data_IF_663331339121
#
_entry.id   IF_663331339121
#
_cell.length_a   1.000
_cell.length_b   1.000
_cell.length_c   1.000
_cell.angle_alpha   90.00
_cell.angle_beta   90.00
_cell.angle_gamma   90.00
#
_symmetry.space_group_name_H-M   'P 1'
#
loop_
_entity.id
_entity.type
_entity.pdbx_description
1 polymer ?
#
# COMPACT_ATOMS: atom_id res chain seq x y z
N UNK A 1 27.66 37.25 -4.16
CA UNK A 1 28.67 35.95 -3.09
C UNK A 1 27.86 36.07 -2.08
N UNK A 2 28.42 36.96 -1.25
CA UNK A 2 28.74 36.75 0.12
C UNK A 2 27.32 36.77 0.65
N UNK A 3 26.54 37.88 0.46
CA UNK A 3 25.00 38.31 0.53
C UNK A 3 24.32 36.86 0.50
N UNK A 4 23.94 36.03 -0.45
CA UNK A 4 23.56 34.99 -0.21
C UNK A 4 24.04 33.82 0.61
N UNK A 5 25.60 33.98 0.73
CA UNK A 5 25.88 32.98 1.73
C UNK A 5 25.47 33.11 3.12
N UNK A 6 25.42 34.65 3.36
CA UNK A 6 24.94 35.08 4.80
C UNK A 6 23.49 34.21 4.88
N UNK A 7 22.38 35.03 4.39
CA UNK A 7 21.22 34.56 4.26
C UNK A 7 21.22 33.05 4.55
N UNK A 8 21.03 32.29 3.55
CA UNK A 8 21.51 30.47 3.70
C UNK A 8 21.94 30.20 5.14
N UNK A 9 23.24 30.84 5.84
CA UNK A 9 23.33 30.42 6.98
C UNK A 9 22.20 30.92 8.22
N UNK A 10 21.88 32.25 7.75
CA UNK A 10 20.92 32.76 8.91
C UNK A 10 19.23 32.25 8.92
N UNK A 11 19.32 31.24 7.79
CA UNK A 11 18.00 30.35 7.51
C UNK A 11 18.39 29.09 8.23
N UNK A 12 19.87 28.43 7.85
CA UNK A 12 19.88 26.77 8.68
C UNK A 12 20.22 27.27 10.21
N UNK A 13 20.55 28.61 10.59
CA UNK A 13 20.58 28.62 12.60
C UNK A 13 19.50 28.69 12.97
N UNK A 14 17.89 29.32 12.13
CA UNK A 14 16.81 29.38 12.46
C UNK A 14 16.14 27.75 12.48
N UNK A 15 16.26 27.31 11.46
CA UNK A 15 15.91 26.14 11.58
C UNK A 15 16.90 25.01 12.24
N UNK A 16 17.92 24.60 12.37
CA UNK A 16 18.51 24.46 13.88
C UNK A 16 18.23 24.53 14.98
N UNK A 17 17.72 25.81 15.08
CA UNK A 17 16.97 25.81 16.65
C UNK A 17 15.68 25.35 16.47
N UNK A 18 14.74 25.42 15.77
CA UNK A 18 13.26 24.81 15.61
C UNK A 18 13.68 23.30 15.89
N UNK A 19 14.50 22.60 15.21
CA UNK A 19 15.06 21.23 15.60
C UNK A 19 15.61 21.03 16.82
N UNK A 20 16.22 22.17 17.39
CA UNK A 20 16.59 21.46 18.67
C UNK A 20 15.55 21.75 19.83
N UNK A 21 14.18 22.54 19.83
CA UNK A 21 13.20 22.85 20.73
C UNK A 21 11.97 21.60 20.48
N UNK A 22 12.51 20.85 19.33
CA UNK A 22 11.20 19.63 19.28
C UNK A 22 12.29 18.15 19.28
N UNK A 23 11.37 17.28 20.10
CA UNK A 23 11.43 15.78 19.77
C UNK A 23 11.71 15.32 18.37
N UNK A 24 12.05 14.02 18.36
CA UNK A 24 12.27 12.94 17.22
C UNK A 24 11.33 13.01 16.49
N UNK A 25 9.64 12.78 16.90
CA UNK A 25 8.39 12.61 16.48
C UNK A 25 8.48 14.54 15.47
N UNK A 26 8.59 14.99 16.30
CA UNK A 26 8.48 16.75 15.90
C UNK A 26 9.09 16.90 14.60
N UNK A 27 10.39 15.92 14.92
CA UNK A 27 11.14 16.13 13.50
C UNK A 27 10.94 15.60 12.13
N UNK A 28 10.62 14.28 12.32
CA UNK A 28 9.85 13.43 11.27
C UNK A 28 8.78 14.05 10.87
N UNK A 29 7.79 15.03 11.76
CA UNK A 29 6.82 15.58 10.67
C UNK A 29 6.88 16.64 10.19
N UNK A 30 7.90 17.39 10.61
CA UNK A 30 8.24 19.02 9.99
C UNK A 30 9.07 18.51 8.95
N UNK A 31 9.83 17.88 8.63
CA UNK A 31 10.45 16.72 7.45
C UNK A 31 9.90 16.39 6.41
N UNK A 32 8.90 15.43 6.84
CA UNK A 32 7.54 14.73 6.03
C UNK A 32 6.43 16.02 5.55
N UNK A 33 6.54 16.78 5.64
CA UNK A 33 5.59 17.69 5.32
C UNK A 33 6.36 19.23 4.95
N UNK A 34 7.48 19.27 5.00
CA UNK A 34 8.11 20.08 4.72
C UNK A 34 8.35 20.38 2.67
N UNK A 35 7.90 21.04 1.89
CA UNK A 35 8.10 21.23 0.75
C UNK A 35 9.81 21.38 0.41
N UNK A 36 10.44 22.35 1.55
CA UNK A 36 11.09 23.29 1.25
C UNK A 36 12.57 22.25 1.63
N UNK A 37 12.10 21.37 2.67
CA UNK A 37 13.24 20.75 3.39
C UNK A 37 14.23 19.78 2.80
N UNK A 38 13.99 19.19 1.47
CA UNK A 38 14.78 18.70 0.70
C UNK A 38 16.05 19.92 -0.13
N UNK A 39 15.38 20.87 -0.36
CA UNK A 39 16.14 21.90 -0.63
C UNK A 39 17.27 23.10 0.22
N UNK A 40 16.87 22.56 1.67
CA UNK A 40 17.22 23.01 2.73
C UNK A 40 18.39 22.79 3.44
N UNK A 41 18.38 21.48 3.70
CA UNK A 41 18.84 19.95 4.23
C UNK A 41 20.36 20.09 4.51
N UNK A 42 20.84 20.31 3.10
CA UNK A 42 22.17 20.10 2.40
C UNK A 42 22.26 21.63 3.64
N UNK A 43 22.48 22.40 3.59
CA UNK A 43 22.35 23.44 4.65
C UNK A 43 22.37 23.73 5.62
N UNK A 44 21.52 23.00 6.21
CA UNK A 44 21.68 23.10 7.68
C UNK A 44 22.16 21.77 7.98
N UNK A 45 22.70 20.97 8.14
CA UNK A 45 23.68 19.79 7.99
C UNK A 45 24.87 20.69 7.84
N UNK A 46 25.45 21.21 6.08
CA UNK A 46 26.76 21.55 6.20
C UNK A 46 26.99 23.00 7.60
N UNK A 47 25.81 23.89 7.62
CA UNK A 47 25.93 24.49 9.04
C UNK A 47 26.06 23.91 10.35
N UNK A 48 25.66 22.66 10.62
CA UNK A 48 26.03 21.64 11.73
C UNK A 48 27.42 21.28 12.28
N UNK A 49 27.62 20.74 10.60
CA UNK A 49 29.32 20.43 10.85
C UNK A 49 30.15 21.65 11.08
N UNK A 50 29.78 22.81 10.63
CA UNK A 50 31.01 24.30 11.12
C UNK A 50 30.63 24.46 12.67
N UNK A 51 29.28 24.33 13.57
CA UNK A 51 29.24 24.28 14.52
C UNK A 51 29.49 23.48 15.16
N UNK A 52 29.62 22.31 14.75
CA UNK A 52 30.61 21.14 15.25
C UNK A 52 32.03 21.30 15.16
N UNK A 53 32.79 22.12 14.52
CA UNK A 53 33.98 21.82 14.02
C UNK A 53 34.32 23.52 15.44
N UNK A 54 33.18 24.18 14.81
CA UNK A 54 34.02 25.79 15.94
C UNK A 54 34.28 24.89 17.43
N UNK A 55 33.02 24.49 18.07
CA UNK A 55 32.97 23.73 19.04
C UNK A 55 34.58 23.47 20.20
N UNK A 56 35.01 23.68 21.09
CA UNK A 56 36.10 23.99 21.84
C UNK A 56 35.86 21.89 21.58
N UNK A 57 37.30 21.31 21.24
CA UNK A 57 37.38 19.64 21.63
C UNK A 57 37.45 19.18 23.05
N UNK A 58 36.68 18.20 23.38
CA UNK A 58 36.18 17.64 24.25
C UNK A 58 35.77 17.94 25.30
N UNK A 59 34.56 18.96 24.29
CA UNK A 59 33.77 20.03 25.54
C UNK A 59 32.62 19.04 25.37
N UNK A 60 31.49 18.73 26.43
CA UNK A 60 30.73 18.08 26.57
C UNK A 60 29.19 18.96 25.28
N UNK A 61 29.60 20.41 25.48
CA UNK A 61 28.55 20.68 23.93
C UNK A 61 28.91 20.28 22.73
N UNK A 62 30.27 20.10 22.58
CA UNK A 62 30.41 19.59 21.45
C UNK A 62 30.02 18.11 20.96
N UNK A 63 29.75 17.26 22.37
CA UNK A 63 29.49 15.98 22.09
C UNK A 63 27.99 16.44 21.82
N UNK A 64 27.50 16.73 22.49
CA UNK A 64 25.40 17.21 22.55
C UNK A 64 25.34 17.18 21.17
N UNK A 65 26.12 18.38 20.18
CA UNK A 65 25.88 18.72 18.92
C UNK A 65 26.26 17.61 18.02
N UNK A 66 27.53 16.92 18.20
CA UNK A 66 28.10 16.23 17.81
C UNK A 66 26.41 15.14 17.62
N UNK A 67 25.75 14.98 18.87
CA UNK A 67 25.05 13.70 18.92
C UNK A 67 23.17 14.19 18.34
N UNK A 68 23.01 15.32 18.42
CA UNK A 68 21.88 16.03 17.46
C UNK A 68 22.21 16.06 15.74
N UNK A 69 23.48 16.02 15.60
CA UNK A 69 23.67 16.42 13.98
C UNK A 69 23.54 14.93 13.77
N UNK A 70 24.10 13.67 14.11
CA UNK A 70 24.11 12.70 13.58
C UNK A 70 22.81 11.98 13.62
N UNK A 71 21.32 12.10 14.80
CA UNK A 71 20.11 12.11 14.68
C UNK A 71 19.26 12.31 14.24
N UNK A 72 19.37 14.07 13.68
CA UNK A 72 18.30 14.58 12.93
C UNK A 72 19.02 14.16 10.80
N UNK A 73 20.57 13.50 11.21
CA UNK A 73 20.81 12.67 9.57
C UNK A 73 19.65 11.50 9.54
N UNK A 74 19.78 11.14 10.63
CA UNK A 74 19.68 9.41 10.78
C UNK A 74 17.61 9.72 10.34
N UNK A 75 17.22 10.41 11.23
CA UNK A 75 15.60 10.68 10.61
C UNK A 75 15.23 11.59 9.11
N UNK A 76 16.56 12.73 8.62
CA UNK A 76 16.22 12.80 7.65
C UNK A 76 16.30 11.72 6.22
N UNK A 77 17.37 11.16 6.33
CA UNK A 77 17.39 10.03 5.62
C UNK A 77 16.68 8.99 5.80
N UNK A 78 15.97 8.57 7.12
CA UNK A 78 14.92 7.87 6.74
C UNK A 78 13.66 7.87 6.49
N UNK A 79 13.36 9.34 6.53
CA UNK A 79 12.42 10.02 6.03
C UNK A 79 12.20 9.79 4.57
N UNK A 80 13.53 10.52 3.85
CA UNK A 80 13.93 10.17 2.23
C UNK A 80 13.71 8.99 1.79
N UNK A 81 14.03 7.57 2.80
CA UNK A 81 13.88 6.70 2.34
C UNK A 81 12.40 6.11 2.23
N UNK A 82 11.00 6.61 3.17
CA UNK A 82 10.05 6.27 3.00
C UNK A 82 9.37 7.37 2.04
N UNK A 83 9.46 8.23 1.40
CA UNK A 83 9.17 9.08 0.23
C UNK A 83 9.53 8.25 -0.79
N UNK A 84 10.77 8.27 -0.94
CA UNK A 84 10.71 7.11 -2.30
C UNK A 84 10.51 5.88 -2.25
N UNK A 85 10.48 5.43 -1.31
CA UNK A 85 9.42 3.81 -1.48
C UNK A 85 7.66 4.24 -1.96
N UNK A 86 7.18 5.40 -0.79
CA UNK A 86 5.82 6.20 -1.51
C UNK A 86 5.74 6.40 -2.93
N UNK A 87 6.97 6.87 -3.35
CA UNK A 87 7.17 7.69 -4.36
C UNK A 87 7.31 6.58 -5.52
N UNK A 88 7.63 5.42 -5.44
CA UNK A 88 7.55 4.11 -6.28
C UNK A 88 6.48 3.39 -6.22
N UNK A 89 5.35 3.27 -5.61
CA UNK A 89 4.09 2.82 -5.53
C UNK A 89 3.29 3.89 -6.53
N UNK A 90 3.34 5.03 -6.00
CA UNK A 90 2.83 6.35 -6.57
C UNK A 90 3.50 5.98 -8.48
N UNK A 91 4.37 6.46 -8.83
CA UNK A 91 4.67 5.76 -9.93
C UNK A 91 4.07 4.20 -10.81
N UNK A 92 3.81 3.61 -10.22
CA UNK A 92 3.81 1.92 -10.49
C UNK A 92 2.45 2.25 -11.02
N UNK A 93 1.66 1.40 -11.85
CA UNK A 93 -0.01 1.29 -11.94
C UNK A 93 0.04 0.38 -11.02
N UNK A 94 -1.22 0.47 -10.87
CA UNK A 94 -2.22 -0.27 -9.61
C UNK A 94 -1.89 -1.73 -10.05
N UNK A 95 -1.68 -1.99 -10.82
CA UNK A 95 -1.99 -3.99 -11.70
C UNK A 95 -0.57 -4.22 -11.16
N UNK A 96 0.53 -3.59 -10.86
CA UNK A 96 1.64 -3.86 -10.38
C UNK A 96 2.36 -3.65 -8.99
N UNK A 97 1.06 -3.18 -8.57
CA UNK A 97 1.80 -3.09 -6.79
C UNK A 97 2.31 -4.58 -6.05
N UNK A 98 1.65 -5.74 -6.39
CA UNK A 98 1.71 -7.14 -5.90
C UNK A 98 3.54 -7.12 -6.12
N UNK A 99 3.82 -7.22 -7.14
CA UNK A 99 5.16 -7.60 -7.53
C UNK A 99 6.03 -6.72 -6.86
N UNK A 100 5.79 -5.10 -6.51
CA UNK A 100 6.27 -4.46 -6.46
C UNK A 100 6.49 -4.67 -4.46
N UNK A 101 5.22 -4.84 -3.78
CA UNK A 101 5.48 -5.22 -2.72
C UNK A 101 6.15 -5.85 -2.07
N UNK A 102 6.11 -6.81 -3.07
CA UNK A 102 7.16 -8.50 -2.80
C UNK A 102 8.21 -8.08 -2.44
N UNK A 103 9.19 -7.15 -4.00
CA UNK A 103 10.63 -6.81 -3.94
C UNK A 103 10.78 -6.15 -2.90
N UNK A 104 10.10 -4.60 -2.48
CA UNK A 104 10.37 -3.48 -1.37
C UNK A 104 9.49 -4.54 0.23
N UNK A 105 9.32 -5.71 0.27
CA UNK A 105 9.01 -5.86 1.18
C UNK A 105 9.50 -5.72 2.42
N UNK A 106 10.96 -5.50 2.93
CA UNK A 106 11.67 -4.93 3.74
C UNK A 106 11.25 -3.36 3.98
N UNK A 107 11.00 -2.55 2.95
CA UNK A 107 10.44 -0.91 3.30
C UNK A 107 9.48 -1.00 3.60
N UNK A 108 8.41 -1.96 3.85
CA UNK A 108 6.90 -1.71 4.24
C UNK A 108 7.14 -2.25 5.71
N UNK A 109 7.84 -1.14 6.37
CA UNK A 109 7.68 -1.42 7.62
C UNK A 109 6.67 -0.66 8.58
N UNK A 110 6.55 -0.94 9.94
CA UNK A 110 5.54 -0.13 10.78
C UNK A 110 5.94 1.33 11.08
N UNK A 111 7.53 1.80 10.65
CA UNK A 111 7.80 2.74 10.35
C UNK A 111 7.57 3.56 8.92
N UNK A 112 7.41 3.00 7.97
CA UNK A 112 6.99 3.54 7.32
C UNK A 112 5.27 3.75 6.99
N UNK A 113 4.44 2.86 7.82
CA UNK A 113 3.44 3.34 7.93
C UNK A 113 2.71 4.48 8.89
N UNK A 114 3.79 4.83 9.72
CA UNK A 114 3.87 6.09 10.67
C UNK A 114 3.60 7.19 9.45
N UNK A 115 4.81 6.92 8.68
CA UNK A 115 5.14 8.34 7.96
C UNK A 115 4.37 8.21 7.06
N UNK A 116 3.35 7.38 6.48
CA UNK A 116 2.02 7.61 5.61
C UNK A 116 0.94 8.52 6.48
N UNK A 117 1.27 8.15 8.27
CA UNK A 117 -0.10 8.53 8.59
C UNK A 117 0.63 10.13 9.11
N UNK A 118 1.68 10.36 9.15
CA UNK A 118 2.50 11.70 9.04
C UNK A 118 1.84 12.46 8.28
N UNK A 119 2.18 11.90 6.91
CA UNK A 119 1.94 12.85 5.33
C UNK A 119 0.18 12.80 5.84
N UNK A 120 -0.38 11.95 5.86
CA UNK A 120 -2.18 12.22 5.87
C UNK A 120 -2.53 13.21 7.08
N UNK A 121 -1.78 13.36 8.47
CA UNK A 121 -2.01 14.47 9.15
C UNK A 121 -1.74 15.90 8.53
N UNK A 122 -0.40 15.53 8.04
CA UNK A 122 0.19 17.40 7.38
C UNK A 122 -0.66 17.35 6.34
N UNK A 123 -1.75 16.67 5.60
CA UNK A 123 -2.68 17.01 4.04
C UNK A 123 -3.67 17.86 5.14
N UNK A 124 -3.88 18.20 6.21
CA UNK A 124 -4.80 19.16 6.88
C UNK A 124 -6.63 18.83 6.05
N UNK A 125 -6.70 20.10 5.60
CA UNK A 125 -8.27 19.91 4.96
C UNK A 125 -8.48 19.23 3.36
N UNK A 126 -7.11 19.00 2.93
CA UNK A 126 -7.26 18.31 1.86
C UNK A 126 -7.72 17.00 1.80
N UNK A 127 -8.96 16.47 1.41
CA UNK A 127 -9.62 15.26 1.79
C UNK A 127 -9.46 14.49 0.71
N UNK A 128 -9.11 14.69 -0.26
CA UNK A 128 -8.35 13.69 -1.25
C UNK A 128 -7.35 13.08 -1.34
N UNK A 129 -6.50 13.94 -0.64
CA UNK A 129 -5.07 13.59 -0.50
C UNK A 129 -4.88 12.79 0.99
N UNK A 130 -5.56 13.11 1.58
CA UNK A 130 -5.65 11.95 2.25
C UNK A 130 -6.77 10.61 2.39
N UNK A 131 -7.98 10.73 1.55
CA UNK A 131 -8.27 9.19 0.91
C UNK A 131 -7.11 8.34 0.22
N UNK A 132 -6.58 9.21 -0.59
CA UNK A 132 -5.48 8.88 -1.64
C UNK A 132 -4.39 7.67 -0.45
N UNK A 133 -3.84 8.38 0.44
CA UNK A 133 -2.61 8.08 1.48
C UNK A 133 -3.96 6.85 2.48
N UNK A 134 -4.35 6.92 2.93
CA UNK A 134 -5.05 6.17 3.42
C UNK A 134 -5.63 5.07 2.56
N UNK A 135 -6.10 5.00 1.30
CA UNK A 135 -6.06 3.69 0.62
C UNK A 135 -4.54 3.15 0.02
N UNK A 136 -4.18 4.10 0.07
CA UNK A 136 -2.55 3.18 -0.24
C UNK A 136 -2.13 2.78 0.96
N UNK A 137 -2.07 3.14 2.30
CA UNK A 137 -1.82 3.11 3.24
C UNK A 137 -2.54 1.13 3.55
N UNK A 138 -3.54 1.08 3.37
CA UNK A 138 -4.58 0.06 3.75
C UNK A 138 -4.15 -0.93 2.41
N UNK A 139 -3.99 -0.89 1.45
CA UNK A 139 -3.83 -1.50 0.06
C UNK A 139 -2.05 -2.51 0.75
N UNK A 140 -1.48 -1.50 1.08
CA UNK A 140 0.22 -1.94 0.96
C UNK A 140 0.63 -2.78 2.07
N UNK A 141 -0.27 -2.46 3.25
CA UNK A 141 -0.39 -2.77 4.51
C UNK A 141 -0.62 -4.71 4.08
N UNK A 142 -1.98 -4.66 3.79
CA UNK A 142 -2.19 -5.71 3.43
C UNK A 142 -1.53 -6.91 2.48
N UNK A 143 -0.76 -5.95 1.00
CA UNK A 143 0.03 -6.81 0.51
C UNK A 143 1.18 -6.87 1.16
N UNK A 144 2.04 -6.72 2.38
CA UNK A 144 2.84 -7.05 3.31
C UNK A 144 2.69 -8.15 3.86
N UNK A 145 1.24 -8.23 4.33
CA UNK A 145 0.52 -8.97 5.39
C UNK A 145 0.43 -10.47 5.04
N UNK A 146 -0.03 -10.59 3.59
CA UNK A 146 -0.40 -11.61 2.51
C UNK A 146 1.13 -11.99 1.75
N UNK A 147 2.16 -11.49 1.96
CA UNK A 147 3.44 -11.82 1.48
C UNK A 147 4.14 -12.35 2.73
N UNK A 148 4.04 -11.72 4.08
CA UNK A 148 4.49 -12.84 5.49
C UNK A 148 4.23 -14.05 5.78
N UNK A 149 2.44 -13.61 5.36
CA UNK A 149 1.98 -15.16 5.51
C UNK A 149 1.92 -16.14 4.64
N UNK A 150 2.27 -16.16 3.65
CA UNK A 150 2.94 -16.77 2.47
C UNK A 150 4.30 -16.94 2.41
N UNK A 151 5.00 -16.42 3.26
CA UNK A 151 6.80 -16.87 3.86
C UNK A 151 6.74 -17.86 4.37
N UNK A 152 5.62 -17.79 5.32
CA UNK A 152 5.63 -18.73 6.69
C UNK A 152 5.49 -20.20 6.25
N UNK A 153 4.56 -19.99 5.11
CA UNK A 153 4.03 -21.43 4.85
C UNK A 153 4.97 -22.33 4.01
N UNK A 154 5.91 -23.05 4.26
CA UNK A 154 6.48 -23.37 3.66
C UNK A 154 6.32 -24.71 2.30
N UNK A 155 5.09 -25.26 3.42
CA UNK A 155 4.48 -26.63 2.33
C UNK A 155 3.39 -26.06 1.06
N UNK A 156 3.23 -24.41 1.65
CA UNK A 156 2.13 -23.93 0.40
C UNK A 156 3.06 -22.74 -0.68
N UNK A 157 4.42 -22.98 -0.42
CA UNK A 157 5.15 -22.50 -1.36
C UNK A 157 5.68 -23.56 -1.73
N UNK A 158 6.11 -24.80 -1.29
CA UNK A 158 6.80 -25.59 -2.43
C UNK A 158 5.78 -26.24 -3.47
N UNK A 159 4.66 -25.94 -3.03
CA UNK A 159 3.21 -26.55 -3.57
C UNK A 159 2.92 -25.14 -5.21
N UNK A 160 2.91 -24.54 -4.71
CA UNK A 160 3.23 -23.13 -5.47
C UNK A 160 4.01 -23.25 -6.51
N UNK A 161 5.39 -23.82 -6.16
CA UNK A 161 6.60 -23.96 -6.92
C UNK A 161 6.35 -24.87 -8.07
N UNK A 162 5.77 -26.41 -7.38
CA UNK A 162 5.75 -27.13 -8.34
C UNK A 162 4.48 -26.96 -9.58
N UNK A 163 3.24 -26.16 -9.06
CA UNK A 163 2.07 -25.46 -9.98
C UNK A 163 2.84 -24.48 -11.24
N UNK A 164 3.53 -23.67 -10.48
CA UNK A 164 4.22 -22.61 -11.46
C UNK A 164 5.40 -23.24 -12.25
N UNK A 165 6.16 -24.34 -12.06
CA UNK A 165 6.50 -25.35 -12.52
C UNK A 165 6.04 -25.62 -13.94
N UNK A 166 4.87 -26.56 -13.52
CA UNK A 166 3.58 -26.92 -14.55
C UNK A 166 3.26 -26.37 -15.45
N UNK A 167 3.08 -25.12 -14.74
CA UNK A 167 2.07 -24.21 -15.83
C UNK A 167 3.58 -23.52 -16.71
N UNK A 168 4.90 -23.41 -16.42
CA UNK A 168 6.04 -23.24 -17.26
C UNK A 168 6.27 -24.19 -18.72
N UNK A 169 5.81 -25.64 -18.02
CA UNK A 169 5.94 -26.71 -19.17
C UNK A 169 5.43 -27.22 -20.32
N UNK A 170 3.80 -26.13 -20.21
CA UNK A 170 3.15 -26.00 -21.52
C UNK A 170 3.06 -25.75 -22.66
N UNK A 171 2.85 -26.47 -24.01
CA UNK A 171 3.32 -26.11 -25.13
C UNK A 171 2.96 -24.89 -25.87
N UNK A 172 1.70 -24.42 -25.08
CA UNK A 172 1.26 -23.18 -25.84
C UNK A 172 0.62 -22.21 -24.93
N UNK A 173 -0.19 -21.03 -24.72
CA UNK A 173 -0.64 -19.86 -24.20
C UNK A 173 -1.71 -20.23 -23.63
N UNK A 174 -2.35 -20.90 -24.90
CA UNK A 174 -3.93 -21.27 -24.19
C UNK A 174 -4.08 -22.92 -23.51
N UNK A 175 -3.27 -23.30 -23.40
CA UNK A 175 -2.94 -24.28 -22.61
C UNK A 175 -2.80 -23.55 -21.31
N UNK A 176 -1.34 -22.86 -20.84
CA UNK A 176 -1.46 -22.45 -19.79
C UNK A 176 -2.41 -21.51 -19.00
N UNK A 177 -3.59 -20.93 -20.18
CA UNK A 177 -4.85 -19.59 -19.60
C UNK A 177 -5.70 -20.91 -19.15
N UNK A 178 -6.02 -21.88 -19.67
CA UNK A 178 -6.89 -22.87 -19.57
C UNK A 178 -6.62 -23.31 -17.77
N UNK A 179 -5.12 -23.77 -18.02
CA UNK A 179 -4.84 -24.43 -16.72
C UNK A 179 -5.10 -23.16 -15.58
N UNK A 180 -4.64 -22.26 -15.59
CA UNK A 180 -4.98 -20.97 -15.14
C UNK A 180 -6.38 -20.77 -14.55
N UNK A 181 -7.29 -21.09 -15.76
CA UNK A 181 -8.57 -21.18 -14.90
C UNK A 181 -9.24 -22.45 -14.16
N UNK A 182 -8.88 -23.40 -14.53
CA UNK A 182 -8.68 -24.69 -13.61
C UNK A 182 -8.37 -24.68 -12.33
N UNK A 183 -7.58 -24.26 -12.30
CA UNK A 183 -6.63 -23.57 -10.69
C UNK A 183 -7.63 -23.06 -10.09
N UNK A 184 -8.26 -21.82 -10.55
CA UNK A 184 -8.68 -20.57 -10.11
C UNK A 184 -10.54 -21.46 -9.45
N UNK A 185 -10.72 -22.31 -10.66
CA UNK A 185 -12.10 -23.28 -10.49
C UNK A 185 -11.64 -24.10 -9.38
N UNK A 186 -10.87 -24.41 -9.46
CA UNK A 186 -10.39 -25.55 -8.08
C UNK A 186 -10.33 -25.31 -7.04
N UNK A 187 -10.17 -23.38 -6.30
CA UNK A 187 -9.26 -22.70 -5.55
C UNK A 187 -7.96 -23.20 -5.15
N UNK A 188 -7.02 -23.90 -6.20
CA UNK A 188 -5.72 -24.21 -6.23
C UNK A 188 -5.07 -22.89 -6.74
N UNK A 189 -5.43 -21.59 -7.52
CA UNK A 189 -4.95 -20.53 -7.42
C UNK A 189 -4.75 -19.38 -6.00
N UNK A 190 -4.38 -20.51 -5.03
CA UNK A 190 -3.99 -19.59 -4.19
C UNK A 190 -3.33 -18.72 -3.83
N UNK A 191 -2.96 -17.69 -2.79
CA UNK A 191 -2.58 -16.29 -2.53
C UNK A 191 -1.12 -16.64 -2.42
N UNK A 192 -0.53 -17.96 -2.05
CA UNK A 192 0.78 -18.38 -2.09
C UNK A 192 1.54 -18.88 -3.96
N UNK A 193 1.02 -19.20 -4.57
CA UNK A 193 0.78 -19.46 -6.20
C UNK A 193 0.86 -17.67 -6.57
N UNK A 194 -0.07 -16.99 -6.19
CA UNK A 194 0.36 -15.93 -6.89
C UNK A 194 1.36 -14.66 -6.36
N UNK A 195 1.70 -15.14 -5.10
CA UNK A 195 2.98 -14.74 -5.06
C UNK A 195 4.03 -14.94 -5.44
N UNK A 196 4.08 -16.34 -5.59
CA UNK A 196 4.87 -16.92 -6.09
C UNK A 196 5.44 -16.72 -7.97
N UNK A 197 4.25 -16.30 -8.61
CA UNK A 197 4.14 -15.64 -9.77
C UNK A 197 4.11 -14.37 -9.64
N UNK A 198 4.16 -13.05 -8.81
CA UNK A 198 4.55 -12.12 -8.83
C UNK A 198 6.19 -12.00 -8.47
N UNK A 199 6.43 -12.69 -8.04
CA UNK A 199 8.26 -12.94 -7.92
C UNK A 199 8.69 -13.17 -8.98
N UNK A 200 8.13 -14.34 -9.23
CA UNK A 200 8.73 -14.49 -10.59
C UNK A 200 9.19 -13.17 -11.94
N UNK A 201 7.81 -12.90 -11.88
CA UNK A 201 7.60 -11.97 -13.33
C UNK A 201 8.38 -10.52 -12.94
N UNK A 202 8.13 -10.32 -11.19
CA UNK A 202 9.22 -9.30 -10.94
C UNK A 202 10.56 -9.53 -11.40
N UNK A 203 10.97 -10.79 -11.31
CA UNK A 203 12.67 -11.15 -11.12
C UNK A 203 12.69 -11.00 -13.00
N UNK A 204 11.94 -12.10 -13.62
CA UNK A 204 11.89 -11.85 -15.05
C UNK A 204 12.37 -10.46 -15.79
N UNK A 205 11.39 -9.36 -15.14
CA UNK A 205 11.47 -8.71 -15.91
C UNK A 205 12.77 -7.61 -15.59
N UNK A 206 13.55 -7.33 -14.53
CA UNK A 206 14.88 -7.01 -14.20
C UNK A 206 15.83 -7.33 -14.68
N UNK A 207 15.91 -8.67 -14.78
CA UNK A 207 16.98 -9.62 -15.67
C UNK A 207 17.10 -9.45 -16.44
N UNK A 208 18.73 -8.96 -16.55
CA UNK A 208 19.24 -8.46 -18.22
C UNK A 208 19.98 -9.86 -18.23
N UNK A 209 19.67 -11.15 -18.37
CA UNK A 209 19.86 -12.48 -18.68
C UNK A 209 18.56 -13.26 -19.07
N UNK A 210 16.95 -12.61 -19.00
CA UNK A 210 16.06 -13.19 -19.56
C UNK A 210 15.82 -12.65 -20.50
N UNK A 211 15.71 -13.71 -21.82
CA UNK A 211 14.84 -12.88 -22.91
C UNK A 211 13.60 -12.30 -22.70
N UNK A 212 13.01 -11.18 -23.78
CA UNK A 212 12.26 -10.09 -23.70
C UNK A 212 10.79 -11.58 -24.32
N UNK A 213 10.87 -12.72 -24.74
CA UNK A 213 9.81 -13.24 -25.06
C UNK A 213 9.40 -13.93 -23.35
N UNK A 214 10.39 -14.37 -22.60
CA UNK A 214 10.61 -14.75 -21.36
C UNK A 214 9.91 -13.72 -20.39
N UNK A 215 10.24 -12.89 -20.64
CA UNK A 215 9.39 -11.96 -19.78
C UNK A 215 7.70 -11.18 -20.07
N UNK A 216 7.53 -11.31 -20.97
CA UNK A 216 6.44 -11.02 -22.09
C UNK A 216 5.22 -12.53 -21.58
N UNK A 217 5.55 -13.77 -21.41
CA UNK A 217 5.53 -14.93 -21.21
C UNK A 217 4.97 -15.17 -19.35
N UNK A 218 6.08 -14.31 -18.45
CA UNK A 218 5.85 -14.57 -17.50
C UNK A 218 5.26 -13.12 -17.04
N UNK A 219 5.37 -12.32 -17.70
CA UNK A 219 4.20 -11.26 -17.57
C UNK A 219 2.56 -11.31 -17.94
N UNK A 220 2.33 -11.91 -19.21
CA UNK A 220 0.87 -12.93 -19.77
C UNK A 220 0.47 -13.27 -18.30
N UNK A 221 1.64 -14.44 -18.32
CA UNK A 221 0.86 -15.39 -16.91
C UNK A 221 0.42 -14.72 -15.45
N UNK A 222 1.31 -13.87 -15.17
CA UNK A 222 0.95 -13.22 -13.94
C UNK A 222 -0.56 -12.16 -13.77
N UNK A 223 -0.69 -11.77 -15.04
CA UNK A 223 -2.12 -10.76 -15.08
C UNK A 223 -3.02 -11.11 -15.54
N UNK A 224 -3.10 -13.25 -16.11
CA UNK A 224 -3.93 -13.80 -16.39
C UNK A 224 -4.63 -14.18 -14.79
N UNK A 225 -3.48 -14.99 -14.20
CA UNK A 225 -3.31 -15.37 -12.93
C UNK A 225 -3.84 -13.83 -12.00
N UNK A 226 -3.75 -13.25 -12.20
CA UNK A 226 -4.19 -12.26 -10.87
C UNK A 226 -5.62 -11.77 -11.55
N UNK A 227 -6.33 -11.92 -12.47
CA UNK A 227 -7.67 -11.70 -13.46
C UNK A 227 -8.23 -13.21 -12.99
N UNK A 228 -8.24 -14.28 -13.11
CA UNK A 228 -8.55 -15.64 -12.54
C UNK A 228 -8.74 -15.52 -11.08
N UNK A 229 -8.00 -14.98 -10.24
CA UNK A 229 -7.96 -15.05 -8.77
C UNK A 229 -9.02 -14.18 -8.42
N UNK A 230 -9.46 -12.96 -9.37
CA UNK A 230 -9.92 -11.84 -8.87
C UNK A 230 -11.30 -12.58 -8.96
N UNK A 231 -11.52 -12.77 -9.95
CA UNK A 231 -12.89 -13.85 -10.41
C UNK A 231 -13.64 -15.08 -9.60
N UNK A 232 -12.01 -15.30 -9.00
CA UNK A 232 -12.47 -16.33 -7.73
C UNK A 232 -13.46 -15.52 -6.46
N UNK A 233 -12.99 -14.42 -6.08
CA UNK A 233 -13.76 -13.42 -5.36
C UNK A 233 -15.56 -13.75 -5.36
N UNK A 234 -16.16 -14.09 -3.97
CA UNK A 234 -17.91 -14.04 -3.96
C UNK A 234 -17.74 -13.10 -5.05
N UNK A 235 -19.70 -12.86 -5.52
CA UNK A 235 -19.78 -11.86 -5.93
C UNK A 235 -20.22 -11.12 -4.86
N UNK A 236 -20.39 -11.21 -3.62
CA UNK A 236 -20.58 -10.10 -2.68
C UNK A 236 -19.91 -9.46 -2.53
N UNK A 237 -18.38 -9.75 -2.90
CA UNK A 237 -17.27 -9.16 -2.24
C UNK A 237 -17.14 -8.14 -3.26
N UNK A 238 -17.42 -8.41 -4.78
CA UNK A 238 -17.12 -7.74 -5.80
C UNK A 238 -18.01 -6.78 -5.69
N UNK A 239 -19.70 -6.84 -5.34
CA UNK A 239 -20.88 -6.16 -5.01
C UNK A 239 -20.75 -4.85 -4.71
N UNK A 240 -19.85 -5.46 -3.25
CA UNK A 240 -19.67 -4.17 -2.46
C UNK A 240 -18.46 -3.75 -2.60
N UNK A 241 -17.07 -4.10 -3.25
CA UNK A 241 -16.41 -3.08 -4.16
C UNK A 241 -17.20 -1.70 -4.52
N UNK A 242 -17.61 -2.56 -5.82
CA UNK A 242 -18.43 -1.36 -6.41
C UNK A 242 -19.55 -0.32 -5.99
N UNK A 243 -20.40 -0.83 -4.75
CA UNK A 243 -21.33 -0.02 -4.04
C UNK A 243 -20.62 0.98 -3.15
N UNK A 244 -19.02 0.41 -2.70
CA UNK A 244 -18.45 1.14 -2.26
C UNK A 244 -17.49 3.07 -3.22
N UNK A 245 -17.78 2.70 -3.95
CA UNK A 245 -17.05 3.36 -5.17
C UNK A 245 -17.63 4.37 -5.78
N UNK A 246 -19.22 4.28 -5.01
CA UNK A 246 -20.45 5.30 -5.48
C UNK A 246 -20.12 6.17 -4.11
N UNK A 247 -20.58 7.50 -4.68
CA UNK A 247 -20.45 8.52 -3.77
C UNK A 247 -21.53 8.83 -3.60
N UNK A 248 -22.91 8.79 -4.79
CA UNK A 248 -24.14 9.39 -4.80
C UNK A 248 -25.16 8.29 -3.55
N UNK A 249 -25.53 8.54 -2.94
CA UNK A 249 -26.35 7.68 -2.13
C UNK A 249 -27.51 7.33 -3.11
N UNK A 250 -28.48 7.99 -4.26
CA UNK A 250 -29.14 7.55 -4.89
C UNK A 250 -28.59 6.42 -5.88
N UNK A 251 -27.61 6.67 -6.56
CA UNK A 251 -26.88 5.58 -7.22
C UNK A 251 -26.77 4.60 -6.80
N UNK A 252 -26.17 4.43 -5.30
CA UNK A 252 -25.59 3.32 -4.79
C UNK A 252 -26.80 2.58 -4.56
N UNK A 253 -27.87 3.19 -3.85
CA UNK A 253 -29.18 2.39 -3.92
C UNK A 253 -29.99 1.81 -4.44
N UNK A 254 -29.74 2.75 -6.44
CA UNK A 254 -30.26 1.91 -7.91
C UNK A 254 -29.30 0.42 -7.54
N UNK A 255 -27.72 0.47 -7.88
CA UNK A 255 -26.41 -0.34 -7.83
C UNK A 255 -27.38 -1.65 -7.13
N UNK A 256 -27.71 -1.51 -5.60
CA UNK A 256 -27.33 -2.49 -4.71
C UNK A 256 -29.46 -2.90 -5.19
N UNK A 257 -30.40 -2.27 -5.44
CA UNK A 257 -31.41 -2.89 -6.29
C UNK A 257 -31.22 -3.58 -7.57
N UNK A 258 -30.14 -3.42 -8.29
CA UNK A 258 -29.62 -4.18 -9.19
C UNK A 258 -28.89 -5.56 -8.98
N UNK A 259 -28.35 -5.38 -7.92
CA UNK A 259 -27.73 -6.47 -7.39
C UNK A 259 -28.44 -7.52 -6.88
N UNK A 260 -29.23 -7.18 -6.35
CA UNK A 260 -30.92 -7.89 -5.75
C UNK A 260 -31.71 -8.43 -6.94
N UNK A 261 -31.56 -8.31 -8.03
CA UNK A 261 -31.80 -8.43 -9.03
C UNK A 261 -31.75 -9.66 -10.04
N UNK A 262 -32.35 -10.66 -9.84
CA UNK A 262 -31.37 -11.90 -11.09
C UNK A 262 -31.76 -10.96 -12.23
N UNK A 263 -31.15 -10.87 -13.39
CA UNK A 263 -30.62 -10.56 -14.57
C UNK A 263 -31.35 -11.72 -15.51
N UNK A 264 -31.73 -11.75 -16.30
CA UNK A 264 -31.36 -12.66 -17.29
C UNK A 264 -29.60 -12.79 -17.84
N UNK A 265 -29.12 -14.40 -17.16
CA UNK A 265 -27.80 -14.28 -16.87
C UNK A 265 -27.53 -14.31 -19.13
N UNK A 266 -26.92 -13.00 -19.85
CA UNK A 266 -26.41 -12.86 -21.02
C UNK A 266 -24.75 -12.70 -20.26
N UNK A 267 -23.72 -13.59 -20.47
CA UNK A 267 -22.27 -13.58 -20.49
C UNK A 267 -22.14 -12.91 -21.85
N UNK A 268 -21.72 -11.13 -21.71
CA UNK A 268 -20.79 -9.98 -22.68
C UNK A 268 -19.72 -10.06 -21.59
N UNK A 269 -18.44 -10.27 -22.53
CA UNK A 269 -17.19 -10.46 -21.99
C UNK A 269 -16.76 -9.27 -21.28
N UNK A 270 -17.64 -8.24 -20.88
CA UNK A 270 -17.41 -6.99 -20.08
C UNK A 270 -17.87 -6.04 -19.29
N UNK A 271 -19.02 -7.07 -18.47
CA UNK A 271 -20.30 -6.59 -17.95
C UNK A 271 -20.46 -7.60 -16.80
N UNK A 272 -19.64 -7.94 -15.74
CA UNK A 272 -20.37 -8.53 -14.42
C UNK A 272 -21.52 -8.40 -14.41
N UNK A 273 -22.34 -9.04 -14.37
CA UNK A 273 -23.60 -9.37 -13.57
C UNK A 273 -23.61 -10.15 -12.86
N UNK A 274 -23.04 -9.11 -11.56
CA UNK A 274 -23.10 -9.73 -9.86
C UNK A 274 -24.63 -9.76 -9.62
N UNK A 275 -25.06 -11.04 -9.48
CA UNK A 275 -25.82 -10.91 -8.56
C UNK A 275 -26.10 -11.60 -7.35
N UNK A 276 -26.63 -11.15 -6.42
CA UNK A 276 -26.36 -12.05 -4.48
C UNK A 276 -27.89 -11.72 -3.92
N UNK A 277 -27.86 -12.51 -2.73
CA UNK A 277 -29.01 -11.89 -2.21
C UNK A 277 -28.90 -11.35 -0.87
N UNK A 278 -29.74 -10.45 -0.52
CA UNK A 278 -29.97 -9.63 0.80
C UNK A 278 -29.20 -10.29 1.83
N UNK A 279 -29.05 -11.38 2.10
CA UNK A 279 -28.68 -11.87 3.49
C UNK A 279 -27.35 -12.29 3.00
N UNK A 280 -26.84 -12.65 1.54
CA UNK A 280 -25.77 -12.99 1.54
C UNK A 280 -24.28 -11.99 1.47
N UNK A 281 -24.96 -10.48 0.92
CA UNK A 281 -24.83 -9.53 0.96
C UNK A 281 -24.51 -8.94 2.66
N UNK A 282 -25.03 -8.83 3.22
CA UNK A 282 -25.16 -8.80 4.52
C UNK A 282 -24.30 -9.29 5.39
N UNK A 283 -24.49 -10.45 5.70
CA UNK A 283 -23.29 -11.23 5.96
C UNK A 283 -21.98 -10.76 5.51
N UNK A 284 -21.55 -10.58 4.28
CA UNK A 284 -19.87 -9.97 4.07
C UNK A 284 -19.90 -8.75 4.08
N UNK A 285 -20.58 -7.66 4.35
CA UNK A 285 -20.97 -6.39 5.20
C UNK A 285 -20.72 -6.91 6.48
N UNK A 286 -21.32 -7.61 7.46
CA UNK A 286 -20.71 -7.78 8.66
C UNK A 286 -19.88 -8.35 8.92
N UNK A 287 -19.42 -9.26 8.26
CA UNK A 287 -17.83 -9.73 8.24
C UNK A 287 -16.81 -8.99 8.23
N UNK A 288 -17.02 -8.18 7.56
CA UNK A 288 -16.06 -6.79 7.04
C UNK A 288 -15.34 -5.29 8.17
N UNK A 289 -17.02 -5.55 8.55
CA UNK A 289 -17.08 -4.33 9.70
C UNK A 289 -16.44 -5.41 11.01
N UNK A 290 -16.98 -6.33 11.23
CA UNK A 290 -16.17 -7.00 12.42
C UNK A 290 -14.74 -6.79 12.38
N UNK A 291 -14.08 -7.57 11.01
CA UNK A 291 -12.41 -7.59 11.23
C UNK A 291 -11.92 -6.01 11.33
N UNK A 292 -12.85 -5.05 10.74
CA UNK A 292 -11.77 -3.63 10.76
C UNK A 292 -11.89 -3.45 12.58
N UNK A 293 -13.43 -3.95 13.42
CA UNK A 293 -13.66 -2.87 14.58
C UNK A 293 -12.15 -4.26 15.54
N UNK A 294 -11.85 -5.72 15.02
CA UNK A 294 -11.09 -6.35 15.58
C UNK A 294 -9.46 -5.73 15.57
N UNK A 295 -9.28 -5.14 14.28
CA UNK A 295 -7.85 -4.75 14.01
C UNK A 295 -7.52 -3.49 14.58
N UNK A 296 -8.48 -2.82 15.25
CA UNK A 296 -8.45 -1.53 15.85
C UNK A 296 -7.66 -1.52 17.35
N UNK A 297 -6.56 -1.75 17.54
CA UNK A 297 -6.03 -2.10 19.13
C UNK A 297 -4.69 -2.70 18.83
N UNK A 298 -4.16 -3.38 17.83
CA UNK A 298 -2.79 -3.63 17.76
C UNK A 298 -2.06 -2.57 17.25
N UNK A 299 -0.93 -2.72 17.91
CA UNK A 299 0.77 -2.93 17.80
C UNK A 299 1.25 -2.60 16.04
N UNK A 300 0.37 -3.59 15.64
CA UNK A 300 0.76 -4.66 14.00
C UNK A 300 0.60 -3.31 12.75
N UNK A 301 1.33 -3.71 11.56
CA UNK A 301 1.02 -2.81 10.06
C UNK A 301 -0.42 -2.63 10.13
N UNK A 302 -0.48 -4.05 10.09
CA UNK A 302 -2.47 -4.04 9.49
C UNK A 302 -3.09 -3.14 10.60
N UNK A 303 -3.24 -3.19 12.26
CA UNK A 303 -3.69 -1.79 13.21
C UNK A 303 -3.32 -0.23 12.78
N UNK A 304 -1.98 0.13 12.49
CA UNK A 304 -1.77 1.10 11.93
C UNK A 304 -2.22 1.55 10.12
N UNK A 305 -2.51 0.29 9.32
CA UNK A 305 -3.14 0.87 8.14
C UNK A 305 -4.67 0.46 8.32
N UNK A 306 -5.20 0.17 9.64
CA UNK A 306 -6.85 0.38 9.77
C UNK A 306 -7.14 1.81 10.39
N UNK A 307 -5.96 2.30 11.25
CA UNK A 307 -6.01 3.83 11.61
C UNK A 307 -5.68 4.39 10.66
N UNK A 308 -4.89 4.46 9.30
CA UNK A 308 -5.35 5.04 8.32
C UNK A 308 -6.14 5.06 7.29
N UNK A 309 -7.18 3.85 7.57
CA UNK A 309 -8.79 3.85 7.15
C UNK A 309 -9.90 4.64 7.30
N UNK A 310 -10.41 5.93 6.43
CA UNK A 310 -10.95 6.93 6.89
C UNK A 310 -12.37 6.31 8.21
N UNK A 311 -12.80 6.58 8.96
CA UNK A 311 -14.00 6.55 9.53
C UNK A 311 -14.88 6.37 8.58
N UNK A 312 -15.11 7.24 7.48
CA UNK A 312 -16.35 7.60 6.35
C UNK A 312 -16.10 6.25 5.56
N UNK A 313 -15.36 5.22 5.28
CA UNK A 313 -15.69 4.23 4.58
C UNK A 313 -16.06 3.38 5.42
N UNK A 314 -15.88 3.59 7.05
CA UNK A 314 -16.77 2.28 7.94
C UNK A 314 -17.75 2.47 8.17
N UNK A 315 -18.27 4.16 8.39
CA UNK A 315 -19.44 4.73 8.23
C UNK A 315 -20.59 4.15 6.97
N UNK A 316 -20.01 4.23 6.00
CA UNK A 316 -20.69 3.59 4.31
C UNK A 316 -20.93 2.29 4.70
N UNK A 317 -20.30 1.48 5.02
CA UNK A 317 -20.00 0.41 5.16
C UNK A 317 -20.88 0.00 6.39
N UNK A 318 -21.34 0.71 7.11
CA UNK A 318 -22.42 0.62 8.40
C UNK A 318 -23.54 1.40 7.69
N UNK A 319 -23.83 2.51 6.96
CA UNK A 319 -25.20 2.98 6.32
C UNK A 319 -25.53 1.65 5.46
N UNK A 320 -24.66 1.09 4.49
CA UNK A 320 -24.75 0.09 3.29
C UNK A 320 -25.83 -0.97 4.11
N UNK A 321 -24.71 -1.87 5.34
CA UNK A 321 -25.76 -2.66 6.14
C UNK A 321 -26.67 -2.26 6.76
N UNK A 322 -26.82 -0.80 7.00
CA UNK A 322 -28.26 -0.56 7.69
C UNK A 322 -29.64 -0.43 6.67
N UNK A 323 -28.70 0.13 5.13
CA UNK A 323 -30.17 0.06 4.06
C UNK A 323 -30.59 -1.25 3.66
N UNK A 324 -29.10 -2.42 3.75
CA UNK A 324 -30.31 -3.61 3.29
C UNK A 324 -30.87 -4.47 4.30
N UNK A 325 -30.19 -3.89 5.78
CA UNK A 325 -31.47 -4.71 6.67
C UNK A 325 -32.76 -3.68 7.16
N UNK A 326 -32.70 -2.32 6.37
CA UNK A 326 -34.13 -1.57 6.30
C UNK A 326 -35.03 -2.32 4.94
N UNK A 327 -34.29 -2.16 3.75
CA UNK A 327 -35.01 -1.95 3.05
C UNK A 327 -35.61 -3.71 2.30
N UNK A 328 -34.48 -4.92 2.69
CA UNK A 328 -34.14 -5.50 1.77
C UNK A 328 -33.72 -6.96 2.43
N UNK A 329 -34.47 -6.77 4.07
CA UNK A 329 -34.52 -8.02 4.97
C UNK A 329 -35.40 -7.52 5.89
#
# INVERSE_FOLDING_TARGET
MAEAQKDQRETADKLIAVFQERDTDGWRRLIASSRLWPTLADGVFKRLDERVAAAPSGSDARAALRRFARRLRSVAEETRAHAATLAAFEGTPGGEWEALAVKRRRDLTAEFFEYLQTLAAAAGDDLARREELAAMGARLAALATATDKAEEDLAAQQAAAQELKSLLEVESMEEADKRLDDLAAQGRLNPALLLMMAKAHAAAKESSYTKEEAKDVMAHLYFKAKESFAAQQPPEVRIMKHLLSLDDPAQRRAALGEAFTPGAQVAIATQDYLTTTPEALLRAVEAVLGAYAGSRGGGTMLGQASALVDPQVITRLGELRDAIRRDFT
#
